data_IF_060207414968
#
_entry.id   IF_060207414968
#
_cell.length_a   1.000
_cell.length_b   1.000
_cell.length_c   1.000
_cell.angle_alpha   90.00
_cell.angle_beta   90.00
_cell.angle_gamma   90.00
#
_symmetry.space_group_name_H-M   'P 1'
#
loop_
_entity.id
_entity.type
_entity.pdbx_description
1 polymer ?
#
# COMPACT_ATOMS: atom_id res chain seq x y z
N UNK A 1 -23.77 -8.62 -45.98
CA UNK A 1 -23.85 -8.32 -44.47
C UNK A 1 -23.08 -6.92 -44.44
N UNK A 2 -23.37 -6.20 -43.41
CA UNK A 2 -22.80 -5.10 -43.20
C UNK A 2 -21.97 -5.13 -41.67
N UNK A 3 -20.36 -5.34 -41.23
CA UNK A 3 -20.32 -4.86 -40.28
C UNK A 3 -20.61 -4.20 -39.56
N UNK A 4 -21.39 -4.56 -38.26
CA UNK A 4 -21.98 -3.53 -37.63
C UNK A 4 -21.01 -3.14 -37.08
N UNK A 5 -20.33 -1.69 -36.65
CA UNK A 5 -19.43 -1.01 -35.90
C UNK A 5 -20.05 -0.98 -34.86
N UNK A 6 -19.99 -1.83 -33.92
CA UNK A 6 -20.24 -1.82 -32.49
C UNK A 6 -19.44 -0.81 -31.96
N UNK A 7 -20.50 0.56 -31.60
CA UNK A 7 -19.46 1.83 -31.38
C UNK A 7 -18.99 0.97 -29.37
N UNK A 8 -17.74 0.70 -29.08
CA UNK A 8 -17.41 0.31 -28.40
C UNK A 8 -17.41 1.33 -27.29
N UNK A 9 -18.63 0.87 -26.18
CA UNK A 9 -17.93 2.74 -25.06
C UNK A 9 -17.28 2.81 -24.90
N UNK A 10 -16.75 3.80 -24.27
CA UNK A 10 -14.94 4.39 -23.75
C UNK A 10 -15.44 3.73 -22.56
N UNK A 11 -14.00 3.41 -22.29
CA UNK A 11 -13.53 3.10 -20.65
C UNK A 11 -14.18 3.36 -19.70
N UNK A 12 -14.27 4.61 -19.86
CA UNK A 12 -15.62 5.36 -18.91
C UNK A 12 -16.95 5.35 -18.54
N UNK A 13 -17.52 5.34 -20.10
CA UNK A 13 -18.82 5.30 -20.27
C UNK A 13 -19.37 3.69 -19.69
N UNK A 14 -18.41 2.56 -19.82
CA UNK A 14 -18.26 1.20 -19.49
C UNK A 14 -18.28 0.82 -17.95
N UNK A 15 -17.83 1.68 -17.38
CA UNK A 15 -17.54 1.63 -16.34
C UNK A 15 -18.35 2.37 -15.26
N UNK A 16 -19.34 3.76 -15.85
CA UNK A 16 -20.58 4.11 -15.39
C UNK A 16 -22.10 3.31 -15.83
N UNK A 17 -21.73 2.59 -16.83
CA UNK A 17 -23.12 1.15 -17.42
C UNK A 17 -22.98 0.11 -16.17
N UNK A 18 -21.60 -0.34 -16.11
CA UNK A 18 -21.30 -1.25 -14.95
C UNK A 18 -22.21 -0.48 -13.54
N UNK A 19 -22.03 0.97 -12.96
CA UNK A 19 -22.63 1.32 -12.08
C UNK A 19 -23.79 1.55 -12.11
N UNK A 20 -24.64 1.93 -13.36
CA UNK A 20 -25.78 1.39 -13.12
C UNK A 20 -26.38 0.20 -12.71
N UNK A 21 -25.88 -0.83 -13.56
CA UNK A 21 -26.11 -2.18 -13.09
C UNK A 21 -26.15 -2.90 -12.14
N UNK A 22 -25.16 -2.24 -11.62
CA UNK A 22 -25.01 -2.57 -10.05
C UNK A 22 -25.85 -2.57 -8.94
N UNK A 23 -26.26 -0.98 -9.27
CA UNK A 23 -27.51 0.10 -8.72
C UNK A 23 -28.67 -0.49 -8.96
N UNK A 24 -29.15 -1.45 -9.96
CA UNK A 24 -29.87 -1.87 -10.43
C UNK A 24 -30.22 -3.58 -10.60
N UNK A 25 -29.19 -4.09 -9.68
CA UNK A 25 -28.70 -5.44 -9.46
C UNK A 25 -28.95 -6.52 -10.69
N UNK A 26 -28.25 -5.73 -11.93
CA UNK A 26 -28.27 -6.51 -13.13
C UNK A 26 -27.11 -6.38 -13.83
N UNK A 27 -26.07 -6.60 -13.01
CA UNK A 27 -24.74 -6.94 -13.35
C UNK A 27 -24.69 -8.34 -14.49
N UNK A 28 -25.32 -9.62 -14.54
CA UNK A 28 -25.39 -10.45 -14.30
C UNK A 28 -26.02 -10.46 -16.55
N UNK A 29 -26.56 -9.21 -16.34
CA UNK A 29 -26.58 -9.22 -18.22
C UNK A 29 -25.43 -8.77 -18.85
N UNK A 30 -24.67 -7.95 -17.98
CA UNK A 30 -22.77 -7.66 -18.67
C UNK A 30 -22.54 -9.02 -19.14
N UNK A 31 -22.48 -10.09 -18.25
CA UNK A 31 -22.23 -11.44 -18.29
C UNK A 31 -22.31 -12.12 -19.58
N UNK A 32 -23.53 -12.10 -19.47
CA UNK A 32 -23.53 -12.70 -21.24
C UNK A 32 -23.71 -11.97 -22.15
N UNK A 33 -23.02 -11.03 -22.53
CA UNK A 33 -22.58 -10.41 -23.86
C UNK A 33 -21.16 -10.61 -23.78
N UNK A 34 -20.92 -11.32 -24.59
CA UNK A 34 -19.21 -11.90 -24.85
C UNK A 34 -18.37 -10.66 -25.22
N UNK A 35 -18.64 -9.77 -25.74
CA UNK A 35 -18.09 -8.38 -26.72
C UNK A 35 -17.59 -7.48 -25.24
N UNK A 36 -18.70 -7.05 -24.79
CA UNK A 36 -18.50 -6.74 -23.51
C UNK A 36 -17.40 -6.98 -22.41
N UNK A 37 -17.99 -8.08 -22.18
CA UNK A 37 -16.74 -9.30 -21.29
C UNK A 37 -15.67 -8.99 -21.56
N UNK A 38 -14.93 -9.71 -23.34
CA UNK A 38 -13.78 -9.65 -23.85
C UNK A 38 -13.23 -7.97 -23.41
N UNK A 39 -13.72 -7.09 -23.30
CA UNK A 39 -13.27 -5.62 -23.02
C UNK A 39 -13.39 -5.79 -21.86
N UNK A 40 -14.11 -5.27 -20.98
CA UNK A 40 -13.82 -5.56 -19.06
C UNK A 40 -12.58 -6.52 -18.74
N UNK A 41 -12.37 -7.82 -19.52
CA UNK A 41 -11.01 -8.75 -19.62
C UNK A 41 -9.76 -8.58 -20.14
N UNK A 42 -9.86 -7.16 -21.02
CA UNK A 42 -8.74 -6.90 -21.35
C UNK A 42 -8.12 -5.64 -20.57
N UNK A 43 -9.46 -4.46 -20.22
CA UNK A 43 -8.73 -3.22 -19.37
C UNK A 43 -9.45 -3.84 -17.83
N UNK A 44 -9.73 -4.27 -17.32
CA UNK A 44 -10.26 -5.05 -15.80
C UNK A 44 -9.70 -3.57 -14.77
N UNK A 45 -8.25 -3.35 -14.51
CA UNK A 45 -8.42 -2.54 -13.87
C UNK A 45 -8.85 -1.08 -13.98
N UNK A 46 -9.23 -0.55 -15.53
CA UNK A 46 -9.53 0.50 -15.63
C UNK A 46 -10.95 1.34 -15.38
N UNK A 47 -12.18 -0.08 -15.70
CA UNK A 47 -12.94 -0.40 -15.90
C UNK A 47 -13.77 -0.74 -14.30
N UNK A 48 -13.51 -1.70 -13.66
CA UNK A 48 -14.00 -2.15 -12.53
C UNK A 48 -13.50 -1.57 -11.41
N UNK A 49 -11.72 -1.47 -11.27
CA UNK A 49 -11.67 -1.20 -10.09
C UNK A 49 -11.65 0.81 -9.53
N UNK A 50 -12.14 1.39 -10.46
CA UNK A 50 -12.73 2.47 -9.87
C UNK A 50 -14.27 2.69 -9.10
N UNK A 51 -15.07 1.56 -9.89
CA UNK A 51 -16.30 1.24 -8.75
C UNK A 51 -16.18 0.33 -7.63
N UNK A 52 -14.81 -0.86 -7.63
CA UNK A 52 -14.42 -1.15 -6.62
C UNK A 52 -14.20 -0.13 -5.46
N UNK A 53 -13.04 0.87 -5.81
CA UNK A 53 -13.10 1.87 -4.82
C UNK A 53 -13.94 2.76 -4.24
N UNK A 54 -14.98 2.97 -5.43
CA UNK A 54 -16.00 3.98 -4.93
C UNK A 54 -17.01 3.05 -3.50
N UNK A 55 -17.61 1.91 -3.99
CA UNK A 55 -18.03 0.91 -3.03
C UNK A 55 -17.39 0.77 -2.04
N UNK A 56 -16.10 0.09 -1.73
CA UNK A 56 -15.43 -0.16 -0.94
C UNK A 56 -14.91 1.34 0.08
N UNK A 57 -14.86 2.13 0.04
CA UNK A 57 -15.08 3.71 0.60
C UNK A 57 -15.85 3.99 1.13
N UNK A 58 -17.60 3.88 0.91
CA UNK A 58 -18.74 3.87 1.12
C UNK A 58 -19.18 2.80 2.04
N UNK A 59 -18.16 1.74 2.14
CA UNK A 59 -18.60 0.21 3.05
C UNK A 59 -19.73 -0.37 2.13
N UNK A 60 -20.26 -0.33 1.28
CA UNK A 60 -21.06 -0.82 0.40
C UNK A 60 -20.97 -2.49 -0.40
N UNK A 61 -20.57 -3.64 1.02
CA UNK A 61 -20.33 -4.81 0.77
C UNK A 61 -21.18 -5.65 -0.65
N UNK A 62 -22.34 -5.14 -0.50
CA UNK A 62 -23.23 -6.00 -1.47
C UNK A 62 -22.68 -5.53 -2.93
N UNK A 63 -22.94 -4.13 -3.08
CA UNK A 63 -22.34 -3.37 -4.56
C UNK A 63 -20.76 -3.94 -4.84
N UNK A 64 -20.03 -4.17 -4.00
CA UNK A 64 -18.60 -5.00 -4.00
C UNK A 64 -18.59 -6.13 -4.55
N UNK A 65 -19.29 -7.32 -3.26
CA UNK A 65 -19.85 -8.63 -3.96
C UNK A 65 -20.54 -8.52 -5.46
N UNK A 66 -21.32 -8.02 -5.45
CA UNK A 66 -21.91 -8.19 -6.55
C UNK A 66 -21.31 -8.17 -8.26
N UNK A 67 -20.21 -6.89 -7.60
CA UNK A 67 -19.09 -6.67 -9.08
C UNK A 67 -18.48 -7.92 -8.59
N UNK A 68 -17.51 -8.15 -7.85
CA UNK A 68 -16.82 -9.45 -7.94
C UNK A 68 -17.39 -10.69 -8.02
N UNK A 69 -18.29 -11.01 -8.06
CA UNK A 69 -18.70 -12.69 -7.77
C UNK A 69 -19.04 -12.56 -9.50
N UNK A 70 -19.38 -11.59 -10.26
CA UNK A 70 -19.94 -11.71 -11.98
C UNK A 70 -18.70 -12.12 -12.19
N UNK A 71 -17.97 -11.28 -12.34
CA UNK A 71 -16.56 -11.15 -13.22
C UNK A 71 -15.21 -12.69 -12.75
N UNK A 72 -14.79 -13.36 -13.59
CA UNK A 72 -13.78 -14.56 -13.57
C UNK A 72 -12.97 -14.05 -12.71
N UNK A 73 -12.47 -15.57 -12.27
CA UNK A 73 -11.26 -15.12 -10.75
C UNK A 73 -10.17 -14.26 -11.47
N UNK A 74 -9.68 -14.61 -12.54
CA UNK A 74 -8.45 -13.92 -13.05
C UNK A 74 -8.48 -12.43 -13.41
N UNK A 75 -9.84 -12.09 -13.61
CA UNK A 75 -10.34 -10.37 -13.94
C UNK A 75 -10.12 -10.10 -12.29
N UNK A 76 -11.06 -10.83 -11.39
CA UNK A 76 -10.63 -10.48 -9.86
C UNK A 76 -9.62 -9.89 -9.01
N UNK A 77 -8.29 -11.52 -9.64
CA UNK A 77 -6.95 -11.02 -9.20
C UNK A 77 -6.43 -9.67 -9.86
N UNK A 78 -6.57 -9.52 -11.17
CA UNK A 78 -6.01 -8.10 -11.90
C UNK A 78 -6.21 -6.92 -10.70
N UNK A 79 -7.55 -7.22 -10.20
CA UNK A 79 -8.22 -5.69 -10.08
C UNK A 79 -8.07 -5.78 -8.23
N UNK A 80 -7.20 -7.09 -7.90
CA UNK A 80 -6.98 -6.69 -6.34
C UNK A 80 -8.33 -7.25 -5.44
N UNK A 81 -9.63 -7.53 -5.98
CA UNK A 81 -10.76 -7.37 -5.54
C UNK A 81 -11.16 -7.81 -4.25
N UNK A 82 -10.27 -8.93 -3.89
CA UNK A 82 -10.33 -9.32 -1.95
C UNK A 82 -10.02 -7.77 -1.57
N UNK A 83 -8.86 -7.12 -1.96
CA UNK A 83 -8.77 -5.66 -0.76
C UNK A 83 -9.65 -4.69 -0.95
N UNK A 84 -10.87 -5.00 -1.92
CA UNK A 84 -11.50 -3.72 -1.66
C UNK A 84 -12.92 -4.04 -0.94
N UNK A 85 -13.18 -5.66 -1.18
CA UNK A 85 -14.19 -6.12 -0.05
C UNK A 85 -13.45 -6.28 1.83
N UNK A 86 -12.36 -6.63 2.05
CA UNK A 86 -11.86 -5.97 3.38
C UNK A 86 -11.87 -4.35 3.21
N UNK A 87 -11.67 -4.14 2.52
CA UNK A 87 -12.12 -2.32 2.83
C UNK A 87 -13.12 -2.09 2.93
N UNK A 88 -14.55 -2.48 2.18
CA UNK A 88 -15.78 -2.61 2.80
C UNK A 88 -16.05 -2.76 3.54
N UNK A 89 -15.75 -3.67 4.48
CA UNK A 89 -15.86 -4.50 5.86
C UNK A 89 -15.04 -3.57 6.64
N UNK A 90 -13.88 -3.06 6.39
CA UNK A 90 -13.61 -2.69 7.87
C UNK A 90 -14.51 -0.68 7.51
N UNK A 91 -14.59 -0.47 6.35
CA UNK A 91 -15.30 1.18 6.35
C UNK A 91 -16.62 0.82 6.90
N UNK A 92 -17.27 -0.15 6.94
CA UNK A 92 -19.13 -0.24 7.26
C UNK A 92 -18.77 -0.88 8.77
N UNK A 93 -17.52 -0.75 9.60
CA UNK A 93 -17.22 -1.16 11.43
C UNK A 93 -17.80 -2.63 11.38
N UNK A 94 -17.73 -3.63 10.42
CA UNK A 94 -18.01 -5.20 10.61
C UNK A 94 -16.54 -5.47 10.80
N UNK A 95 -15.30 -5.29 11.95
CA UNK A 95 -14.49 -5.55 12.13
C UNK A 95 -13.97 -6.92 13.41
N UNK A 96 -15.13 -7.24 13.59
CA UNK A 96 -15.50 -8.69 13.89
C UNK A 96 -15.84 -9.97 13.31
N UNK A 97 -16.32 -9.23 11.95
CA UNK A 97 -16.24 -10.73 10.40
C UNK A 97 -14.72 -10.89 10.14
N UNK A 98 -14.26 -9.90 10.15
CA UNK A 98 -12.79 -9.72 9.72
C UNK A 98 -11.78 -10.62 10.35
N UNK A 99 -11.67 -9.98 11.75
CA UNK A 99 -10.90 -10.90 12.27
C UNK A 99 -11.56 -12.42 12.69
N UNK A 100 -12.84 -12.59 12.71
CA UNK A 100 -12.97 -14.00 12.67
C UNK A 100 -12.88 -14.47 11.30
N UNK A 101 -12.89 -14.20 10.30
CA UNK A 101 -12.14 -14.93 8.73
C UNK A 101 -10.58 -14.66 8.87
N UNK A 102 -9.59 -13.94 9.61
CA UNK A 102 -8.50 -14.55 9.91
C UNK A 102 -7.78 -15.18 10.43
N UNK A 103 -8.99 -15.51 12.02
CA UNK A 103 -9.08 -16.18 12.87
C UNK A 103 -8.74 -17.54 12.41
N UNK A 104 -9.92 -17.98 11.32
CA UNK A 104 -10.25 -19.30 10.60
C UNK A 104 -9.25 -19.54 9.69
N UNK A 105 -8.66 -18.04 8.93
CA UNK A 105 -7.46 -18.44 8.19
C UNK A 105 -5.94 -18.73 8.29
N UNK A 106 -5.70 -18.62 9.79
CA UNK A 106 -4.81 -19.54 10.67
C UNK A 106 -4.80 -20.61 11.02
N UNK A 107 -6.03 -20.76 11.21
CA UNK A 107 -5.95 -22.47 11.21
C UNK A 107 -5.77 -23.74 10.03
N UNK A 108 -6.17 -23.14 8.77
CA UNK A 108 -5.95 -23.48 7.37
C UNK A 108 -4.64 -22.94 6.44
N UNK A 109 -3.60 -23.67 6.59
CA UNK A 109 -2.01 -22.88 5.82
C UNK A 109 -2.56 -22.79 4.56
N UNK A 110 -3.04 -23.48 3.70
CA UNK A 110 -3.21 -23.67 2.31
C UNK A 110 -3.99 -22.07 1.94
N UNK A 111 -4.86 -21.81 2.86
CA UNK A 111 -6.03 -20.65 2.88
C UNK A 111 -5.45 -19.60 3.38
N UNK A 112 -4.61 -19.76 4.34
CA UNK A 112 -4.22 -18.15 5.15
C UNK A 112 -3.71 -17.48 4.07
N UNK A 113 -2.42 -18.19 3.28
CA UNK A 113 -1.75 -17.04 2.23
C UNK A 113 -2.34 -16.45 1.38
N UNK A 114 -3.40 -17.24 0.90
CA UNK A 114 -4.35 -16.46 -0.30
C UNK A 114 -5.35 -15.49 -0.20
N UNK A 115 -5.70 -15.45 1.06
CA UNK A 115 -7.01 -14.81 1.58
C UNK A 115 -6.41 -13.23 2.21
N UNK A 116 -5.43 -13.50 2.94
CA UNK A 116 -4.49 -12.24 3.71
C UNK A 116 -4.93 -11.07 2.79
N UNK A 117 -5.42 -10.00 3.54
CA UNK A 117 -5.88 -8.18 3.29
C UNK A 117 -4.59 -7.48 4.28
N UNK A 118 -3.18 -6.95 3.92
CA UNK A 118 -2.55 -6.59 4.75
C UNK A 118 -3.15 -5.24 5.55
N UNK A 119 -3.84 -4.51 4.25
CA UNK A 119 -4.71 -3.15 4.64
C UNK A 119 -5.63 -3.94 6.07
N UNK A 120 -6.35 -4.57 5.90
CA UNK A 120 -7.68 -4.67 6.83
C UNK A 120 -7.11 -5.44 8.52
N UNK A 121 -6.23 -6.35 7.85
CA UNK A 121 -5.19 -6.69 9.23
C UNK A 121 -4.57 -5.52 10.20
N UNK A 122 -3.84 -4.40 9.48
CA UNK A 122 -3.05 -3.60 9.78
C UNK A 122 -4.39 -2.24 10.56
N UNK A 123 -5.58 -2.37 9.56
CA UNK A 123 -6.77 -1.18 10.82
C UNK A 123 -7.09 -2.46 12.24
N UNK A 124 -6.93 -3.41 11.80
CA UNK A 124 -7.63 -4.45 13.13
C UNK A 124 -6.67 -4.02 14.14
N UNK A 125 -4.46 -4.05 14.04
CA UNK A 125 -4.37 -4.05 15.48
C UNK A 125 -4.22 -2.34 15.59
N UNK A 126 -5.23 -1.52 15.08
CA UNK A 126 -4.49 -0.08 15.61
C UNK A 126 -6.28 -0.24 16.57
N UNK A 127 -7.53 -1.27 16.59
CA UNK A 127 -8.41 -0.52 17.29
C UNK A 127 -8.21 -1.93 18.63
N UNK A 128 -7.96 -0.85 20.06
CA UNK A 128 -7.46 -1.85 21.41
C UNK A 128 -8.02 -3.16 21.65
N UNK A 129 -9.33 -3.22 21.62
CA UNK A 129 -10.39 -4.61 21.37
C UNK A 129 -10.01 -5.72 21.23
N UNK A 130 -9.44 -5.52 20.08
CA UNK A 130 -9.24 -6.80 18.80
C UNK A 130 -7.54 -6.67 18.32
N UNK A 131 -6.98 -5.84 18.93
CA UNK A 131 -5.56 -6.00 18.98
C UNK A 131 -4.65 -7.54 19.06
N UNK A 132 -5.12 -7.93 20.33
CA UNK A 132 -4.46 -8.80 20.93
C UNK A 132 -4.84 -10.28 20.21
N UNK A 133 -6.36 -10.21 19.90
CA UNK A 133 -6.53 -11.26 18.91
C UNK A 133 -5.94 -11.14 17.50
N UNK A 134 -5.48 -10.04 16.76
CA UNK A 134 -5.17 -10.08 15.54
C UNK A 134 -3.22 -10.22 15.88
N UNK A 135 -3.29 -10.28 17.26
CA UNK A 135 -1.64 -10.83 17.20
C UNK A 135 -1.10 -12.20 17.53
N UNK A 136 -2.64 -12.60 18.22
CA UNK A 136 -2.37 -14.62 18.46
C UNK A 136 -2.84 -15.07 17.21
N UNK A 137 -3.57 -14.22 15.72
CA UNK A 137 -3.45 -14.51 14.41
C UNK A 137 -2.20 -14.38 13.69
N UNK A 138 -1.57 -13.64 13.98
CA UNK A 138 0.01 -13.68 13.40
C UNK A 138 1.03 -14.69 14.26
N UNK A 139 0.66 -14.73 15.39
CA UNK A 139 1.44 -15.87 16.05
C UNK A 139 1.28 -17.39 15.33
N UNK A 140 0.02 -17.88 15.40
CA UNK A 140 -0.49 -18.83 14.87
C UNK A 140 0.13 -19.24 13.65
N UNK A 141 0.09 -18.18 12.03
CA UNK A 141 0.73 -18.24 11.34
C UNK A 141 2.62 -18.01 11.04
N UNK A 142 2.84 -17.86 12.13
CA UNK A 142 4.54 -18.62 12.19
C UNK A 142 4.36 -19.76 12.19
N UNK A 143 3.19 -20.80 12.99
CA UNK A 143 3.55 -22.04 12.09
C UNK A 143 3.45 -22.56 11.03
N UNK A 144 2.76 -22.05 10.30
CA UNK A 144 2.94 -22.18 8.34
C UNK A 144 3.60 -21.63 8.00
N UNK A 145 4.42 -20.62 8.56
CA UNK A 145 5.40 -19.97 7.61
C UNK A 145 4.85 -18.55 6.55
N UNK A 146 3.95 -18.32 7.15
CA UNK A 146 3.46 -16.98 6.74
C UNK A 146 3.98 -16.11 7.55
N UNK A 147 4.81 -15.20 7.43
CA UNK A 147 5.39 -14.24 7.93
C UNK A 147 4.83 -12.66 7.94
N UNK A 148 4.18 -12.51 6.89
CA UNK A 148 3.34 -11.03 6.64
C UNK A 148 2.70 -10.23 7.80
N UNK A 149 1.69 -10.89 8.72
CA UNK A 149 0.99 -11.15 9.84
C UNK A 149 2.32 -10.72 10.70
N UNK A 150 2.68 -11.14 11.28
CA UNK A 150 3.83 -10.82 12.42
C UNK A 150 4.74 -9.31 11.74
N UNK A 151 4.93 -9.41 10.60
CA UNK A 151 5.75 -8.30 10.27
C UNK A 151 4.91 -7.09 10.01
N UNK A 152 3.22 -6.99 9.77
CA UNK A 152 2.79 -6.21 10.42
C UNK A 152 2.35 -5.74 11.57
N UNK A 153 2.43 -6.53 12.86
CA UNK A 153 2.57 -6.64 14.24
C UNK A 153 4.03 -5.68 14.34
N UNK A 154 5.12 -6.19 14.02
CA UNK A 154 6.49 -5.04 14.29
C UNK A 154 6.10 -3.78 13.26
N UNK A 155 5.94 -3.65 12.44
CA UNK A 155 5.09 -2.40 11.67
C UNK A 155 4.19 -1.30 12.50
N UNK A 156 3.50 -2.07 13.08
CA UNK A 156 2.36 -1.42 14.06
C UNK A 156 3.15 -0.90 15.27
N UNK A 157 4.09 -1.58 15.53
CA UNK A 157 4.37 -1.51 17.05
C UNK A 157 6.08 -0.21 16.81
N UNK A 158 6.26 -0.29 15.50
CA UNK A 158 7.13 0.82 14.97
C UNK A 158 6.55 1.88 14.64
N UNK A 159 5.39 1.99 13.98
CA UNK A 159 4.54 3.16 14.04
C UNK A 159 4.36 4.14 15.19
N UNK A 160 3.83 3.40 16.28
CA UNK A 160 3.43 3.38 17.66
C UNK A 160 4.79 3.73 18.78
N UNK A 161 5.61 3.83 18.05
CA UNK A 161 7.54 4.44 18.74
C UNK A 161 7.60 3.39 20.14
N UNK A 162 6.92 1.94 19.30
CA UNK A 162 8.20 0.68 20.74
C UNK A 162 9.20 0.31 19.44
N UNK A 163 10.22 0.69 19.61
CA UNK A 163 11.15 0.11 18.38
C UNK A 163 11.61 -1.26 18.53
N UNK A 164 11.79 -1.19 19.99
CA UNK A 164 12.57 -2.33 20.92
C UNK A 164 11.49 -3.98 20.43
N UNK A 165 10.70 -3.95 20.51
CA UNK A 165 9.50 -4.80 20.00
C UNK A 165 9.35 -5.39 18.57
N UNK A 166 9.18 -3.72 18.07
CA UNK A 166 9.57 -3.49 16.46
C UNK A 166 10.77 -4.55 15.72
N UNK A 167 11.60 -3.95 16.28
CA UNK A 167 12.92 -4.45 16.05
C UNK A 167 13.17 -6.10 16.34
N UNK A 168 12.49 -6.80 17.16
CA UNK A 168 12.47 -8.43 17.78
C UNK A 168 11.48 -8.86 16.38
N UNK A 169 10.63 -8.50 15.98
CA UNK A 169 9.64 -9.00 14.44
C UNK A 169 10.31 -8.87 13.40
N UNK A 170 11.05 -7.88 13.11
CA UNK A 170 11.26 -7.38 11.72
C UNK A 170 12.30 -7.84 11.24
N UNK A 171 13.88 -8.39 12.67
CA UNK A 171 14.75 -9.04 12.41
C UNK A 171 14.79 -10.17 12.39
N UNK A 172 13.82 -11.23 12.66
CA UNK A 172 13.45 -12.12 13.28
C UNK A 172 13.28 -12.92 11.87
N UNK A 173 12.61 -12.32 10.82
CA UNK A 173 11.35 -12.52 9.58
C UNK A 173 11.82 -11.83 8.28
N UNK A 174 13.29 -11.25 8.10
CA UNK A 174 13.40 -10.87 7.06
C UNK A 174 12.79 -11.30 5.49
N UNK A 175 12.59 -11.60 4.25
CA UNK A 175 12.33 -10.15 4.06
C UNK A 175 10.71 -9.94 3.37
N UNK A 176 10.01 -8.87 3.76
CA UNK A 176 8.92 -8.49 3.05
C UNK A 176 8.48 -6.96 3.19
N UNK A 177 9.40 -6.41 3.68
CA UNK A 177 9.43 -4.60 3.95
C UNK A 177 8.68 -4.46 2.90
N UNK A 178 9.00 -4.76 1.52
CA UNK A 178 8.32 -3.89 -0.12
C UNK A 178 6.97 -3.99 0.16
N UNK A 179 6.10 -4.83 0.90
CA UNK A 179 4.62 -5.29 0.94
C UNK A 179 4.12 -4.08 2.18
N UNK A 180 4.81 -3.81 2.94
CA UNK A 180 4.34 -3.13 4.34
C UNK A 180 5.27 -1.50 4.57
N UNK A 181 6.41 -1.27 3.92
CA UNK A 181 6.87 -0.50 4.11
C UNK A 181 6.03 1.18 3.83
N UNK A 182 4.98 0.99 2.65
CA UNK A 182 4.07 2.18 2.72
C UNK A 182 3.60 2.69 3.69
N UNK A 183 3.37 1.93 5.16
CA UNK A 183 2.42 2.28 5.80
C UNK A 183 3.20 2.64 6.87
N UNK A 184 4.95 2.12 6.95
CA UNK A 184 5.68 3.47 7.56
C UNK A 184 5.67 5.00 7.29
N UNK A 185 6.17 4.88 5.50
CA UNK A 185 6.32 5.97 5.30
C UNK A 185 5.01 6.99 4.72
N UNK A 186 3.95 6.43 4.95
CA UNK A 186 2.28 6.86 4.93
C UNK A 186 2.30 7.69 6.28
N UNK A 187 2.71 7.28 7.53
CA UNK A 187 2.49 7.45 8.84
C UNK A 187 3.59 8.49 9.40
N UNK A 188 4.50 8.49 8.44
CA UNK A 188 6.20 9.24 8.44
C UNK A 188 5.44 10.84 8.00
N UNK A 189 5.02 10.53 6.64
CA UNK A 189 4.68 11.89 5.87
C UNK A 189 3.40 12.61 6.13
N UNK A 190 2.29 11.39 6.51
CA UNK A 190 0.70 12.45 7.31
C UNK A 190 1.24 12.92 8.71
N UNK A 191 2.05 12.45 9.44
CA UNK A 191 2.69 12.75 10.78
C UNK A 191 3.44 13.79 10.79
N UNK A 192 4.37 13.88 9.45
CA UNK A 192 5.60 14.34 9.53
C UNK A 192 6.35 14.33 10.90
N UNK A 193 6.41 13.27 11.26
CA UNK A 193 7.10 13.06 12.77
C UNK A 193 8.48 12.10 12.32
N UNK A 194 10.09 13.54 11.90
CA UNK A 194 10.66 13.39 11.56
C UNK A 194 11.66 12.38 12.84
N UNK A 195 11.09 12.07 13.61
CA UNK A 195 12.09 10.93 14.62
C UNK A 195 11.69 9.58 13.82
N UNK A 196 10.17 9.58 14.03
CA UNK A 196 9.61 7.97 13.20
C UNK A 196 10.49 7.68 11.93
N UNK A 197 10.91 9.20 10.88
CA UNK A 197 10.99 8.56 9.64
C UNK A 197 12.74 8.44 10.08
N UNK A 198 13.30 9.13 11.02
CA UNK A 198 14.84 8.45 11.26
C UNK A 198 14.81 7.21 11.68
N UNK A 199 14.65 6.75 12.48
CA UNK A 199 14.47 5.37 12.90
C UNK A 199 13.99 4.28 11.90
N UNK A 200 13.00 4.89 10.89
CA UNK A 200 12.55 3.86 10.08
C UNK A 200 14.22 4.07 8.66
N UNK A 201 15.06 5.02 8.65
CA UNK A 201 16.07 4.82 7.72
C UNK A 201 17.41 4.27 8.52
N UNK A 202 17.56 4.13 10.23
CA UNK A 202 17.76 3.40 10.72
C UNK A 202 17.40 1.98 10.66
N UNK A 203 16.59 1.65 10.79
CA UNK A 203 16.03 -0.02 10.35
C UNK A 203 16.66 0.00 9.08
N UNK A 204 16.26 0.12 8.14
CA UNK A 204 16.55 -0.23 6.88
C UNK A 204 17.77 -0.27 6.54
N UNK A 205 18.34 0.20 7.21
CA UNK A 205 20.49 -0.47 7.39
C UNK A 205 20.33 -0.94 8.45
N UNK A 206 19.96 -1.12 9.13
CA UNK A 206 20.07 -2.22 10.10
C UNK A 206 19.75 -4.12 9.40
N UNK A 207 18.99 -3.77 8.69
CA UNK A 207 18.49 -4.76 8.47
C UNK A 207 19.07 -5.57 7.38
N UNK A 208 19.30 -6.87 7.35
CA UNK A 208 20.07 -7.44 6.37
C UNK A 208 19.23 -7.79 4.96
N UNK A 209 19.84 -7.57 3.77
CA UNK A 209 18.75 -7.98 2.97
C UNK A 209 17.98 -7.20 2.03
N UNK A 210 17.71 -6.14 2.43
CA UNK A 210 16.58 -5.15 2.11
C UNK A 210 17.34 -4.69 0.98
N UNK A 211 16.03 -4.41 0.16
CA UNK A 211 16.11 -4.30 -1.25
C UNK A 211 16.70 -2.61 -1.76
N UNK A 212 17.49 -2.49 -2.35
CA UNK A 212 18.11 -0.73 -2.55
C UNK A 212 16.72 -0.29 -2.77
N UNK A 213 15.74 0.01 -3.52
CA UNK A 213 14.43 0.64 -3.68
C UNK A 213 13.90 1.06 -2.31
N UNK A 214 13.45 0.23 -1.31
CA UNK A 214 12.99 1.04 0.11
C UNK A 214 13.99 1.52 1.22
N UNK A 215 15.61 1.42 0.38
CA UNK A 215 16.16 2.25 1.63
C UNK A 215 15.95 3.60 0.47
N UNK A 216 15.81 3.61 -0.64
CA UNK A 216 15.90 5.12 -1.68
C UNK A 216 14.52 5.87 -0.97
N UNK A 217 13.38 5.33 -0.69
CA UNK A 217 12.00 5.20 -0.71
C UNK A 217 11.99 5.95 1.11
N UNK A 218 12.96 5.29 2.00
CA UNK A 218 13.44 5.93 3.33
C UNK A 218 13.70 7.01 3.62
N UNK A 219 15.14 6.89 3.23
CA UNK A 219 15.90 8.79 2.73
C UNK A 219 15.04 9.13 2.24
N UNK A 220 14.43 9.33 0.84
CA UNK A 220 14.16 10.15 0.08
C UNK A 220 12.72 10.31 0.58
N UNK A 221 11.95 10.08 1.52
CA UNK A 221 10.80 10.27 2.57
C UNK A 221 10.94 11.34 3.49
N UNK A 222 12.15 10.92 4.03
CA UNK A 222 12.83 11.72 5.63
C UNK A 222 13.05 13.20 4.92
N UNK A 223 14.21 13.08 3.75
CA UNK A 223 14.32 13.99 2.96
C UNK A 223 13.01 14.96 2.65
N UNK A 224 11.89 14.74 2.08
CA UNK A 224 10.71 15.48 1.42
C UNK A 224 10.23 16.43 3.06
N UNK A 225 10.29 15.60 4.14
CA UNK A 225 9.22 16.18 4.97
C UNK A 225 10.61 17.40 5.70
N UNK A 226 12.22 16.59 5.61
CA UNK A 226 12.97 17.77 5.87
C UNK A 226 13.46 18.90 5.51
N UNK A 227 13.05 18.97 3.67
CA UNK A 227 12.97 19.76 3.46
C UNK A 227 11.60 21.04 3.14
N UNK A 228 10.44 20.58 3.62
CA UNK A 228 9.10 21.04 3.94
C UNK A 228 9.16 22.07 5.30
N UNK A 229 9.61 21.35 6.24
CA UNK A 229 9.76 21.56 7.98
C UNK A 229 11.13 22.90 7.24
N UNK A 230 11.66 23.07 6.92
CA UNK A 230 12.90 24.15 6.44
C UNK A 230 13.90 23.88 7.10
N UNK A 231 14.30 22.15 7.47
CA UNK A 231 15.12 21.48 8.41
C UNK A 231 16.08 21.43 7.25
N UNK A 232 16.67 22.36 6.89
CA UNK A 232 17.82 22.24 5.59
C UNK A 232 19.09 21.96 5.96
N UNK A 233 19.78 22.02 6.91
CA UNK A 233 20.81 21.46 7.65
C UNK A 233 21.03 20.00 7.34
N UNK A 234 19.68 19.47 8.30
CA UNK A 234 19.81 18.22 8.81
C UNK A 234 19.15 17.36 7.28
N UNK A 235 18.62 18.04 6.56
CA UNK A 235 18.72 17.68 4.94
C UNK A 235 19.59 17.37 4.12
N UNK A 236 20.56 17.96 4.23
CA UNK A 236 21.68 18.26 4.11
C UNK A 236 22.83 17.00 4.73
N UNK A 237 22.36 17.00 5.75
CA UNK A 237 23.06 15.97 6.47
C UNK A 237 22.59 14.21 6.52
N UNK A 238 21.72 14.30 5.78
CA UNK A 238 20.67 13.05 5.25
C UNK A 238 21.05 12.71 4.33
N UNK A 239 21.19 13.69 3.16
CA UNK A 239 22.48 13.10 1.74
C UNK A 239 23.75 12.34 2.09
N UNK A 240 24.53 13.37 2.76
CA UNK A 240 25.65 12.66 2.94
C UNK A 240 25.47 11.24 3.52
N UNK A 241 24.84 10.83 5.19
CA UNK A 241 24.40 10.17 5.39
C UNK A 241 23.78 8.60 4.42
N UNK A 242 23.10 9.56 3.71
CA UNK A 242 22.63 8.58 2.46
C UNK A 242 23.66 7.94 1.73
N UNK A 243 24.63 8.45 1.09
CA UNK A 243 26.02 8.15 0.19
C UNK A 243 27.28 7.47 0.97
N UNK A 244 27.11 7.78 2.06
CA UNK A 244 27.80 6.46 3.21
C UNK A 244 27.18 5.34 3.43
N UNK A 245 25.97 5.08 2.62
CA UNK A 245 25.06 3.73 3.00
C UNK A 245 24.82 3.27 1.51
N UNK A 246 25.42 3.98 0.49
CA UNK A 246 25.67 3.81 -1.19
C UNK A 246 24.50 3.77 -1.40
N UNK A 247 23.67 4.86 -1.34
CA UNK A 247 21.69 4.95 -0.98
C UNK A 247 22.16 6.68 -1.90
N UNK A 248 22.10 6.36 -3.26
CA UNK A 248 22.06 7.46 -4.36
C UNK A 248 20.60 8.25 -4.61
N UNK A 249 20.14 9.38 -4.01
CA UNK A 249 19.11 9.85 -3.84
C UNK A 249 18.75 10.56 -5.58
N UNK A 250 20.08 11.34 -5.85
CA UNK A 250 19.65 12.03 -7.07
C UNK A 250 18.65 11.37 -8.59
N UNK A 251 18.43 10.58 -8.30
CA UNK A 251 17.91 9.74 -9.79
C UNK A 251 16.79 9.63 -9.52
N UNK A 252 15.40 10.08 -8.25
CA UNK A 252 14.38 9.94 -7.94
C UNK A 252 14.12 11.18 -7.14
N UNK A 253 14.87 11.70 -6.72
CA UNK A 253 14.32 12.77 -5.74
C UNK A 253 14.29 14.56 -6.37
N UNK A 254 14.89 14.25 -7.87
CA UNK A 254 15.44 15.66 -8.29
C UNK A 254 14.99 16.81 -7.93
N UNK A 255 13.47 16.78 -7.75
CA UNK A 255 13.21 18.13 -7.45
C UNK A 255 12.44 18.55 -6.21
N UNK A 256 13.05 17.75 -5.17
CA UNK A 256 13.18 17.79 -3.63
C UNK A 256 14.64 18.16 -3.67
N UNK A 257 15.39 17.58 -4.13
CA UNK A 257 17.41 17.96 -4.19
C UNK A 257 17.51 19.89 -4.65
N UNK A 258 16.64 20.42 -6.03
CA UNK A 258 16.82 21.23 -6.55
C UNK A 258 16.15 22.51 -5.79
N UNK A 259 15.42 21.86 -4.46
CA UNK A 259 14.09 23.08 -3.81
C UNK A 259 15.29 23.07 -2.37
N UNK A 260 15.85 21.76 -2.06
CA UNK A 260 16.84 22.27 -0.97
C UNK A 260 18.51 22.69 -1.63
N UNK A 261 19.06 23.12 -2.56
CA UNK A 261 19.98 23.54 -3.07
C UNK A 261 19.41 25.11 -3.24
N UNK A 262 18.40 25.48 -3.96
CA UNK A 262 18.13 26.56 -3.85
C UNK A 262 17.71 27.23 -1.89
N UNK A 263 17.31 26.69 -1.33
CA UNK A 263 16.96 27.34 -0.02
C UNK A 263 18.17 27.52 0.57
N UNK A 264 19.16 26.62 0.31
CA UNK A 264 20.96 26.86 1.07
C UNK A 264 21.27 27.80 0.56
N UNK A 265 21.11 27.91 -0.85
CA UNK A 265 21.96 29.07 -1.80
C UNK A 265 21.41 30.38 -1.30
N UNK A 266 19.88 30.36 -0.84
CA UNK A 266 19.43 31.04 -0.09
C UNK A 266 19.67 32.47 0.63
N UNK A 267 19.84 30.85 2.06
CA UNK A 267 21.30 31.13 3.23
C UNK A 267 22.32 31.56 2.94
N UNK A 268 23.33 31.69 2.05
CA UNK A 268 24.28 31.96 1.68
C UNK A 268 24.99 30.27 2.44
N UNK A 269 24.62 29.40 2.43
CA UNK A 269 25.52 27.80 2.68
C UNK A 269 25.75 27.46 1.47
N UNK A 270 26.97 26.90 1.81
CA UNK A 270 27.23 25.65 0.73
C UNK A 270 26.27 24.40 0.63
N UNK A 271 26.27 23.82 -0.97
CA UNK A 271 25.63 22.79 -1.33
C UNK A 271 26.36 21.45 -0.94
N UNK A 272 26.42 20.78 -0.20
CA UNK A 272 27.27 19.35 -0.05
C UNK A 272 26.88 18.51 -0.72
N UNK A 273 26.04 18.26 -1.87
CA UNK A 273 25.79 17.16 -2.93
C UNK A 273 25.28 17.88 -4.37
N UNK A 274 25.69 16.79 -5.04
CA UNK A 274 25.57 17.37 -6.64
C UNK A 274 24.02 17.21 -6.90
N UNK A 275 23.47 18.33 -7.62
CA UNK A 275 22.18 17.57 -8.12
C UNK A 275 21.94 17.54 -9.80
N UNK A 276 22.14 16.65 -10.32
CA UNK A 276 22.02 16.16 -11.76
C UNK A 276 22.02 17.32 -12.34
N UNK A 277 22.63 17.64 -13.88
CA UNK A 277 21.85 18.76 -14.71
C UNK A 277 20.62 17.86 -15.32
N UNK A 278 19.99 18.67 -15.71
CA UNK A 278 18.26 18.25 -16.49
C UNK A 278 19.25 17.55 -17.23
N UNK A 279 18.41 16.31 -17.28
CA UNK A 279 18.51 15.67 -18.94
C UNK A 279 17.38 16.14 -20.21
N UNK A 280 18.39 16.64 -20.68
CA UNK A 280 17.91 17.41 -22.26
C UNK A 280 17.24 16.43 -22.49
#
# INVERSE_FOLDING_TARGET
>A
MKKGHIRLLSIEELSQFIDLLVQNKRVKDIVTNVQVMSYIIEYPTEILKPLLQKYSENGDIDSVNEVITNFPDFTQKKVQSRHFYYKALISSGRYEDVICDFEKSAESPEEGSKIFSTYAFFELLKLPDLRERAIKVAEKHLETKFYLPSILVGVHYFINENYDKARELLQVHPPSLDKVDSMILRSVKETGNVTLGMQYVNLVNELTAVKYRIKIRAYGNLLDILVRKEMFDEAAALIKKAEEHEVYLHKYYQSTLMSLKTSLENQNKSVPFNVPSEIK
#
